data_IF_984447282662
#
_entry.id   IF_984447282662
#
_cell.length_a   1.000
_cell.length_b   1.000
_cell.length_c   1.000
_cell.angle_alpha   90.00
_cell.angle_beta   90.00
_cell.angle_gamma   90.00
#
_symmetry.space_group_name_H-M   'P 1'
#
loop_
_entity.id
_entity.type
_entity.pdbx_description
1 polymer ?
#
# COMPACT_ATOMS: atom_id res chain seq x y z
N UNK A 1 16.92 1.75 -9.69
CA UNK A 1 18.12 1.82 -9.75
C UNK A 1 18.06 3.59 -9.21
N UNK A 2 17.96 3.76 -7.81
CA UNK A 2 18.20 4.36 -6.69
C UNK A 2 19.12 4.15 -5.82
N UNK A 3 19.82 2.96 -6.13
CA UNK A 3 20.54 2.50 -4.89
C UNK A 3 21.78 2.83 -5.23
N UNK A 4 22.10 4.15 -4.85
CA UNK A 4 23.29 4.93 -4.20
C UNK A 4 23.43 3.94 -2.66
N UNK A 5 23.93 2.85 -2.43
CA UNK A 5 24.48 2.21 -1.53
C UNK A 5 25.98 3.64 -0.78
N UNK A 6 26.02 4.38 0.29
CA UNK A 6 27.07 4.42 0.90
C UNK A 6 26.81 5.83 1.51
N UNK A 7 26.11 5.89 2.67
CA UNK A 7 26.92 6.04 4.22
C UNK A 7 25.76 4.91 5.20
N UNK A 8 26.15 3.57 4.80
CA UNK A 8 26.30 3.03 6.29
C UNK A 8 25.59 3.06 7.77
N UNK A 9 24.66 3.26 7.73
CA UNK A 9 23.24 3.11 8.67
C UNK A 9 22.80 1.41 8.51
N UNK A 10 23.07 0.58 8.72
CA UNK A 10 22.84 -1.00 7.79
C UNK A 10 21.23 -1.69 8.91
N UNK A 11 20.77 -0.76 9.83
CA UNK A 11 19.67 -1.29 10.19
C UNK A 11 19.05 -0.35 10.55
N UNK A 12 17.45 0.22 11.40
CA UNK A 12 16.80 0.50 11.97
C UNK A 12 17.36 0.50 13.68
N UNK A 13 17.58 -0.86 13.86
CA UNK A 13 18.58 -1.09 14.48
C UNK A 13 20.40 -0.15 15.44
N UNK A 14 20.82 -0.25 13.75
CA UNK A 14 22.36 1.17 14.16
C UNK A 14 21.44 2.42 14.42
N UNK A 15 20.11 3.09 14.34
CA UNK A 15 20.04 4.00 14.40
C UNK A 15 19.40 4.45 16.01
N UNK A 16 18.66 3.44 15.99
CA UNK A 16 17.99 2.92 17.55
C UNK A 16 19.46 3.53 18.52
N UNK A 17 20.55 2.49 18.11
CA UNK A 17 21.53 2.47 18.76
C UNK A 17 22.87 3.76 18.83
N UNK A 18 22.08 4.45 17.83
CA UNK A 18 22.78 5.65 17.50
C UNK A 18 22.01 7.13 18.10
N UNK A 19 20.84 7.07 18.89
CA UNK A 19 19.99 7.87 19.89
C UNK A 19 21.00 8.13 21.14
N UNK A 20 21.43 9.73 20.99
CA UNK A 20 21.63 9.84 22.33
C UNK A 20 20.91 10.05 23.00
N UNK A 21 20.24 9.41 24.28
CA UNK A 21 19.75 9.50 25.29
C UNK A 21 20.18 10.73 26.16
N UNK A 22 19.61 11.90 26.95
CA UNK A 22 20.07 12.86 27.76
C UNK A 22 21.00 12.43 28.75
N UNK A 23 22.08 13.52 28.67
CA UNK A 23 23.32 13.13 28.79
C UNK A 23 24.18 12.07 28.25
N UNK A 24 24.60 12.38 27.37
CA UNK A 24 25.70 11.30 26.29
C UNK A 24 25.65 9.94 26.64
N UNK A 25 24.60 9.05 27.35
CA UNK A 25 24.35 7.85 27.13
C UNK A 25 24.13 7.18 25.85
N UNK A 26 24.47 6.13 25.36
CA UNK A 26 24.71 5.67 24.53
C UNK A 26 23.70 4.10 24.54
N UNK A 27 22.86 3.82 24.14
CA UNK A 27 22.23 2.67 24.03
C UNK A 27 23.44 1.21 24.41
N UNK A 28 24.43 1.46 23.80
CA UNK A 28 25.32 0.14 24.27
C UNK A 28 26.02 0.09 25.48
N UNK A 29 25.56 1.09 26.50
CA UNK A 29 26.12 1.25 27.77
C UNK A 29 24.91 0.83 28.76
N UNK A 30 23.94 1.04 28.26
CA UNK A 30 22.62 0.38 28.57
C UNK A 30 22.18 -0.89 28.55
N UNK A 31 22.50 -1.89 27.52
CA UNK A 31 22.49 -2.92 27.26
C UNK A 31 23.05 -4.34 28.08
N UNK A 32 24.07 -3.49 28.62
CA UNK A 32 24.53 -4.50 29.83
C UNK A 32 24.05 -4.60 31.33
N UNK A 33 23.63 -3.03 31.67
CA UNK A 33 22.44 -3.06 32.66
C UNK A 33 21.26 -3.44 32.60
N UNK A 34 20.56 -3.70 31.01
CA UNK A 34 19.08 -4.88 31.35
C UNK A 34 19.32 -6.15 31.13
N UNK A 35 20.63 -6.55 30.53
CA UNK A 35 20.82 -8.15 30.37
C UNK A 35 21.04 -8.23 31.89
N UNK A 36 21.97 -7.64 32.81
CA UNK A 36 22.16 -8.09 33.88
C UNK A 36 20.80 -8.00 34.48
N UNK A 37 20.17 -6.58 34.97
CA UNK A 37 18.53 -6.73 35.57
C UNK A 37 17.85 -8.17 35.44
N UNK A 38 17.65 -8.58 33.37
CA UNK A 38 16.72 -9.70 33.08
C UNK A 38 17.38 -11.26 33.61
N UNK A 39 18.50 -11.23 33.87
CA UNK A 39 19.03 -12.26 34.43
C UNK A 39 18.92 -12.70 35.68
N UNK A 40 18.96 -11.46 36.83
CA UNK A 40 19.01 -11.51 38.11
C UNK A 40 17.67 -11.25 38.68
N UNK A 41 16.95 -10.26 38.05
CA UNK A 41 15.44 -9.30 38.72
C UNK A 41 14.63 -9.85 38.92
N UNK A 42 13.93 -11.14 38.39
CA UNK A 42 12.89 -12.24 38.64
C UNK A 42 11.96 -11.35 38.92
N UNK A 43 11.08 -10.94 40.15
CA UNK A 43 9.91 -10.47 40.75
C UNK A 43 10.28 -8.69 40.71
N UNK A 44 11.72 -8.22 40.67
CA UNK A 44 11.85 -6.38 40.49
C UNK A 44 11.95 -6.16 39.48
N UNK A 45 11.85 -7.13 38.54
CA UNK A 45 12.01 -6.35 37.23
C UNK A 45 10.42 -6.05 36.69
N UNK A 46 9.48 -6.94 37.14
CA UNK A 46 8.25 -6.06 36.63
C UNK A 46 7.40 -4.54 37.82
N UNK A 47 8.33 -4.97 39.02
CA UNK A 47 7.97 -3.40 39.76
C UNK A 47 9.25 -2.37 38.73
N UNK A 48 10.28 -2.55 38.38
CA UNK A 48 11.19 -1.74 37.38
C UNK A 48 9.69 -1.16 36.28
N UNK A 49 9.78 -2.55 35.61
CA UNK A 49 8.42 -2.07 33.92
C UNK A 49 7.10 -1.01 34.42
N UNK A 50 7.06 -1.26 36.19
CA UNK A 50 5.58 -0.59 36.30
C UNK A 50 6.15 0.60 36.82
N UNK A 51 7.06 1.04 37.43
CA UNK A 51 7.77 2.32 37.59
C UNK A 51 8.16 3.20 36.42
N UNK A 52 8.94 2.21 35.44
CA UNK A 52 8.93 2.66 33.91
C UNK A 52 7.71 3.56 33.23
N UNK A 53 6.59 2.47 33.69
CA UNK A 53 5.24 2.81 32.77
C UNK A 53 4.45 3.87 33.88
N UNK A 54 4.57 4.36 34.46
CA UNK A 54 3.55 5.35 35.56
C UNK A 54 4.73 6.67 35.67
N UNK A 55 5.86 6.24 34.77
CA UNK A 55 6.89 7.64 34.58
C UNK A 55 6.75 7.82 33.27
N UNK A 56 6.76 6.93 32.46
CA UNK A 56 5.91 6.98 31.08
C UNK A 56 4.51 8.15 30.49
N UNK A 57 3.55 7.50 31.40
CA UNK A 57 2.43 7.91 31.65
C UNK A 57 2.26 9.62 32.11
N UNK A 58 3.25 9.98 33.00
CA UNK A 58 3.27 11.47 33.54
C UNK A 58 3.63 12.39 32.33
N UNK A 59 5.36 11.97 31.83
CA UNK A 59 5.99 12.86 31.20
C UNK A 59 6.02 12.42 29.56
N UNK A 60 5.31 13.73 28.62
CA UNK A 60 5.39 13.46 27.14
C UNK A 60 6.56 13.51 26.59
N UNK A 61 7.48 14.14 27.33
CA UNK A 61 9.08 14.18 26.79
C UNK A 61 10.15 13.19 26.85
N UNK A 62 9.98 12.03 27.79
CA UNK A 62 10.70 10.49 28.01
C UNK A 62 10.19 10.02 27.20
N UNK A 63 9.02 9.61 26.96
CA UNK A 63 8.09 8.42 27.03
C UNK A 63 9.44 7.60 24.99
N UNK A 64 9.70 8.12 24.46
CA UNK A 64 10.42 7.42 23.81
C UNK A 64 11.61 6.60 24.08
N UNK A 65 12.41 6.92 25.56
CA UNK A 65 13.45 6.83 25.94
C UNK A 65 12.78 5.89 26.70
N UNK A 66 11.87 6.32 27.74
CA UNK A 66 11.44 4.65 28.89
C UNK A 66 11.00 3.75 27.90
N UNK A 67 10.57 4.16 26.49
CA UNK A 67 9.88 2.61 25.82
C UNK A 67 10.71 1.61 25.54
N UNK A 68 11.92 2.52 25.10
CA UNK A 68 13.23 1.86 24.68
C UNK A 68 13.61 0.88 25.97
N UNK A 69 13.77 1.58 27.06
CA UNK A 69 14.31 1.03 28.16
C UNK A 69 13.49 -0.45 28.10
N UNK A 70 12.29 -0.04 28.39
CA UNK A 70 11.35 -1.30 28.57
C UNK A 70 11.24 -2.45 27.49
N UNK A 71 11.53 -2.20 26.49
CA UNK A 71 11.44 -2.82 25.15
C UNK A 71 12.91 -3.84 25.40
N UNK A 72 13.97 -3.15 25.47
CA UNK A 72 15.09 -4.26 26.16
C UNK A 72 15.11 -4.99 27.72
N UNK A 73 14.42 -4.38 28.17
CA UNK A 73 14.12 -5.26 29.41
C UNK A 73 13.19 -6.48 28.98
N UNK A 74 12.40 -6.45 28.03
CA UNK A 74 11.51 -7.52 27.66
C UNK A 74 12.06 -8.57 26.76
N UNK A 75 12.43 -8.24 25.71
CA UNK A 75 13.82 -8.65 24.91
C UNK A 75 14.50 -9.83 25.62
N UNK A 76 15.11 -9.50 26.76
CA UNK A 76 16.05 -10.77 27.10
C UNK A 76 15.05 -10.98 28.86
N UNK A 77 14.23 -11.06 28.73
CA UNK A 77 13.26 -11.92 29.18
C UNK A 77 13.18 -13.26 28.90
N UNK A 78 13.56 -14.71 29.58
CA UNK A 78 13.21 -15.85 29.05
C UNK A 78 11.59 -16.40 29.06
N UNK A 79 11.05 -16.31 29.86
CA UNK A 79 9.96 -16.54 30.42
C UNK A 79 8.39 -16.19 30.25
N UNK A 80 7.36 -16.40 29.62
CA UNK A 80 5.56 -15.62 29.36
C UNK A 80 5.87 -15.66 30.62
N UNK A 81 5.16 -14.44 30.99
CA UNK A 81 4.64 -13.85 32.44
C UNK A 81 3.38 -13.19 32.54
N UNK A 82 2.13 -13.64 33.25
CA UNK A 82 1.29 -13.16 33.15
C UNK A 82 1.11 -12.18 33.93
N UNK A 83 1.46 -10.70 33.09
CA UNK A 83 1.13 -9.35 34.16
C UNK A 83 -0.08 -8.75 33.44
N UNK A 84 -0.86 -8.32 33.88
CA UNK A 84 -2.01 -7.28 34.34
C UNK A 84 -1.25 -5.76 33.71
N UNK A 85 -0.24 -5.51 34.17
CA UNK A 85 0.61 -4.63 33.76
C UNK A 85 1.10 -4.43 32.35
N UNK A 86 1.56 -5.27 31.59
CA UNK A 86 2.05 -5.77 30.08
C UNK A 86 0.68 -5.12 29.50
N UNK A 87 -0.31 -5.80 30.04
CA UNK A 87 -1.80 -5.79 29.24
C UNK A 87 -2.17 -4.19 29.37
N UNK A 88 -2.22 -3.39 30.40
CA UNK A 88 -2.56 -2.33 30.56
C UNK A 88 -1.96 -1.17 29.53
N UNK A 89 -0.24 -1.70 29.80
CA UNK A 89 1.04 -0.89 28.98
C UNK A 89 0.60 -1.02 27.36
N UNK A 90 0.13 -2.22 27.12
CA UNK A 90 0.17 -2.49 25.31
C UNK A 90 -1.39 -1.27 24.98
N UNK A 91 -2.05 -1.25 26.14
CA UNK A 91 -3.70 -0.92 25.71
C UNK A 91 -3.08 0.75 25.58
N UNK A 92 -2.14 1.35 26.60
CA UNK A 92 -2.19 2.54 26.61
C UNK A 92 -1.64 3.05 25.95
N UNK A 93 -0.40 2.16 25.00
CA UNK A 93 0.52 2.24 23.57
C UNK A 93 -0.14 2.35 22.77
N UNK A 94 -1.54 1.40 22.36
CA UNK A 94 -2.08 1.12 21.41
C UNK A 94 -3.07 3.20 21.27
N UNK A 95 -3.54 3.41 22.38
CA UNK A 95 -4.62 5.09 22.38
C UNK A 95 -3.28 5.84 22.10
N UNK A 96 -2.05 5.95 22.69
CA UNK A 96 -0.89 7.04 21.98
C UNK A 96 -0.42 6.90 20.67
N UNK A 97 -1.05 5.64 20.42
CA UNK A 97 -0.68 5.56 18.72
C UNK A 97 -1.46 6.55 17.93
N UNK A 98 -3.09 6.14 18.16
CA UNK A 98 -3.90 6.67 18.21
C UNK A 98 -4.00 8.17 18.16
N UNK A 99 -3.81 8.65 19.07
CA UNK A 99 -3.39 9.95 18.97
C UNK A 99 -2.45 10.89 18.19
N UNK A 100 -1.64 9.68 17.85
CA UNK A 100 -0.32 10.55 16.68
C UNK A 100 -0.39 10.95 15.37
N UNK A 101 -1.60 9.62 15.09
CA UNK A 101 -2.15 9.87 13.90
C UNK A 101 -3.03 11.25 13.15
N UNK A 102 -2.16 12.07 12.06
CA UNK A 102 -2.57 13.65 12.11
C UNK A 102 -4.24 12.78 11.39
N UNK A 103 -4.92 13.78 12.13
CA UNK A 103 -6.53 13.74 11.55
C UNK A 103 -6.65 14.75 9.93
N UNK A 104 -5.28 15.07 10.15
CA UNK A 104 -5.48 15.63 8.45
C UNK A 104 -4.59 14.90 7.51
N UNK A 105 -5.53 14.35 6.55
CA UNK A 105 -4.66 13.66 5.71
C UNK A 105 -3.46 15.05 5.14
N UNK A 106 -1.98 14.93 5.52
CA UNK A 106 -1.39 15.49 4.67
C UNK A 106 -1.53 15.62 3.20
N UNK A 107 -1.12 16.87 2.72
CA UNK A 107 -1.88 17.81 1.66
C UNK A 107 -1.06 16.62 0.53
N UNK A 108 -1.73 15.74 -0.27
CA UNK A 108 -1.26 14.48 -1.17
C UNK A 108 -1.23 14.99 -2.55
N UNK A 109 -2.02 16.44 -2.62
CA UNK A 109 -1.68 17.27 -3.78
C UNK A 109 -0.54 17.16 -4.59
N UNK A 110 0.35 17.96 -3.49
CA UNK A 110 1.65 17.68 -3.68
C UNK A 110 2.87 16.22 -4.10
N UNK A 111 3.34 15.90 -5.01
CA UNK A 111 4.58 15.00 -5.02
C UNK A 111 5.34 15.86 -4.22
N UNK A 112 5.81 15.63 -3.37
CA UNK A 112 7.01 16.14 -2.66
C UNK A 112 7.87 14.88 -3.16
N UNK A 113 8.86 15.52 -3.50
CA UNK A 113 10.47 14.81 -3.70
C UNK A 113 11.44 14.60 -2.29
N UNK A 114 10.69 15.28 -1.73
CA UNK A 114 11.82 15.64 -0.20
C UNK A 114 11.21 14.41 0.62
N UNK A 115 12.65 13.71 0.90
CA UNK A 115 12.39 12.57 2.23
C UNK A 115 12.09 13.36 3.17
N UNK A 116 10.42 13.23 3.75
CA UNK A 116 10.55 13.82 5.20
C UNK A 116 11.47 13.04 6.33
N UNK A 117 12.36 14.45 6.75
CA UNK A 117 13.42 13.98 7.54
C UNK A 117 12.28 13.53 9.14
N UNK A 118 13.20 12.39 9.99
CA UNK A 118 13.04 12.30 10.93
C UNK A 118 12.26 13.41 12.21
N UNK A 119 10.87 13.19 12.74
CA UNK A 119 11.09 14.23 13.67
C UNK A 119 11.49 13.67 15.01
N UNK A 120 10.86 14.03 15.91
CA UNK A 120 10.27 13.15 17.44
C UNK A 120 9.81 12.62 17.39
N UNK A 121 8.35 12.87 16.89
CA UNK A 121 7.04 12.07 17.03
C UNK A 121 7.62 10.99 16.41
N UNK A 122 8.30 10.74 14.81
CA UNK A 122 9.06 8.99 14.41
C UNK A 122 9.68 8.53 15.24
N UNK A 123 10.32 8.55 16.02
CA UNK A 123 11.37 8.43 17.06
C UNK A 123 10.39 7.85 18.30
N UNK A 124 9.49 8.41 18.47
CA UNK A 124 8.74 7.94 19.95
C UNK A 124 7.26 6.99 18.95
N UNK A 125 7.06 7.18 17.89
CA UNK A 125 6.02 6.11 17.22
C UNK A 125 7.19 4.67 16.79
N UNK A 126 8.37 4.78 16.70
CA UNK A 126 9.16 3.70 16.29
C UNK A 126 9.65 2.92 17.48
N UNK A 127 9.75 3.70 18.49
CA UNK A 127 9.85 2.80 20.09
C UNK A 127 8.43 2.32 20.58
N UNK A 128 7.16 3.19 20.34
CA UNK A 128 5.95 2.01 20.99
C UNK A 128 5.59 0.89 20.16
N UNK A 129 5.95 1.36 18.74
CA UNK A 129 5.90 0.29 17.94
C UNK A 129 6.55 -1.55 18.57
N UNK A 130 8.05 -0.93 18.48
CA UNK A 130 9.23 -2.09 19.12
C UNK A 130 8.74 -2.52 20.27
N UNK A 131 8.22 -1.62 21.14
CA UNK A 131 7.90 -2.13 22.32
C UNK A 131 6.68 -2.85 22.31
N UNK A 132 6.12 -3.03 22.09
CA UNK A 132 4.87 -3.57 21.60
C UNK A 132 4.93 -4.88 20.80
N UNK A 133 5.63 -4.84 20.08
CA UNK A 133 6.13 -5.62 19.36
C UNK A 133 7.01 -6.97 19.65
N UNK A 134 7.71 -6.69 21.11
CA UNK A 134 8.43 -7.80 21.51
C UNK A 134 7.05 -8.19 22.85
N UNK A 135 6.62 -6.95 23.39
CA UNK A 135 5.69 -7.42 24.58
C UNK A 135 4.37 -8.44 24.00
N UNK A 136 4.14 -8.65 22.92
CA UNK A 136 3.27 -9.41 22.30
C UNK A 136 2.85 -11.05 22.74
N UNK A 137 4.03 -11.38 22.23
CA UNK A 137 4.74 -12.79 22.44
C UNK A 137 4.80 -13.22 23.77
N UNK A 138 4.90 -12.44 24.61
CA UNK A 138 4.62 -12.38 26.02
C UNK A 138 3.47 -12.66 26.56
N UNK A 139 2.17 -12.58 26.30
CA UNK A 139 1.50 -12.49 26.50
C UNK A 139 0.57 -13.65 26.90
N UNK A 140 0.35 -14.72 27.67
CA UNK A 140 0.08 -16.24 28.25
C UNK A 140 -1.80 -16.09 27.73
N UNK A 141 -2.58 -15.04 27.78
CA UNK A 141 -4.31 -15.62 27.79
C UNK A 141 -4.58 -15.08 26.26
N UNK A 142 -4.85 -16.06 25.60
CA UNK A 142 -5.17 -16.74 24.07
C UNK A 142 -6.50 -15.09 23.56
N UNK A 143 -7.37 -15.14 24.56
CA UNK A 143 -8.49 -14.06 23.85
C UNK A 143 -8.20 -13.09 24.29
N UNK A 144 -7.49 -12.57 25.10
CA UNK A 144 -7.27 -10.82 25.12
C UNK A 144 -6.02 -10.51 24.29
N UNK A 145 -5.05 -11.61 24.62
CA UNK A 145 -4.33 -11.37 23.35
C UNK A 145 -5.13 -11.23 21.83
N UNK A 146 -5.85 -11.69 20.68
CA UNK A 146 -6.37 -11.88 20.36
C UNK A 146 -7.16 -10.47 19.64
N UNK A 147 -7.47 -10.49 20.87
CA UNK A 147 -8.77 -8.46 20.74
C UNK A 147 -7.46 -7.20 20.58
N UNK A 148 -6.75 -7.57 21.35
CA UNK A 148 -5.35 -7.03 21.63
C UNK A 148 -4.30 -6.53 20.59
N UNK A 149 -4.31 -7.71 20.01
CA UNK A 149 -3.73 -8.43 18.69
C UNK A 149 -4.50 -7.49 17.34
N UNK A 150 -5.45 -7.67 17.38
CA UNK A 150 -6.62 -7.14 16.23
C UNK A 150 -6.28 -5.76 15.94
N UNK A 151 -6.38 -4.94 17.60
CA UNK A 151 -6.50 -3.62 17.39
C UNK A 151 -4.67 -2.88 17.04
N UNK A 152 -3.72 -3.45 17.65
CA UNK A 152 -2.55 -3.42 17.52
C UNK A 152 -2.30 -3.25 15.58
N UNK A 153 -2.65 -4.82 14.65
CA UNK A 153 -2.87 -4.86 14.13
C UNK A 153 -3.05 -3.86 13.11
N UNK A 154 -4.24 -3.51 13.20
CA UNK A 154 -5.44 -2.45 12.82
C UNK A 154 -4.24 -1.53 12.98
N UNK A 155 -3.61 -0.47 13.84
CA UNK A 155 -2.62 0.86 14.14
C UNK A 155 -1.50 0.76 13.33
N UNK A 156 -0.60 -0.55 13.28
CA UNK A 156 0.16 -0.76 12.41
C UNK A 156 0.14 -0.35 11.45
N UNK A 157 -1.56 -1.06 10.57
CA UNK A 157 -1.48 -0.85 9.19
C UNK A 157 -1.53 0.77 8.84
N UNK A 158 -2.67 1.12 9.90
CA UNK A 158 -2.95 2.71 9.69
C UNK A 158 -1.79 3.29 9.89
N UNK A 159 -0.61 3.14 10.38
CA UNK A 159 0.47 3.61 10.69
C UNK A 159 1.50 3.89 9.17
N UNK A 160 1.05 2.97 7.80
CA UNK A 160 1.03 3.49 6.82
C UNK A 160 0.65 4.40 5.86
N UNK A 161 -0.43 5.28 6.38
CA UNK A 161 -0.55 6.63 5.98
C UNK A 161 0.38 7.57 6.70
N UNK A 162 1.41 7.53 7.48
CA UNK A 162 2.32 8.47 7.60
C UNK A 162 3.43 8.81 6.23
N UNK A 163 3.77 9.84 5.93
CA UNK A 163 5.18 9.76 5.27
C UNK A 163 6.03 9.47 5.00
N UNK A 164 6.67 9.20 6.63
CA UNK A 164 7.85 8.92 7.01
C UNK A 164 8.37 7.43 6.73
N UNK A 165 9.24 7.16 5.73
CA UNK A 165 9.74 6.03 5.22
C UNK A 165 10.15 4.92 6.41
N UNK A 166 10.84 6.19 7.50
CA UNK A 166 11.38 4.81 8.98
C UNK A 166 10.28 4.37 9.62
N UNK A 167 9.04 4.82 9.81
CA UNK A 167 7.91 4.51 9.85
C UNK A 167 7.37 3.04 9.50
N UNK A 168 7.31 3.56 7.48
CA UNK A 168 7.17 1.97 6.98
C UNK A 168 8.15 0.91 7.41
N UNK A 169 9.51 1.23 7.67
CA UNK A 169 10.29 -0.04 8.04
C UNK A 169 10.38 -0.32 9.13
N UNK A 170 9.69 0.30 10.38
CA UNK A 170 9.55 -0.02 11.17
C UNK A 170 8.22 -1.06 11.37
N UNK A 171 7.58 -0.57 10.77
CA UNK A 171 6.12 -1.69 10.48
C UNK A 171 6.76 -2.67 9.61
N UNK A 172 7.61 -2.64 9.12
CA UNK A 172 7.72 -4.10 8.33
C UNK A 172 8.42 -5.11 9.11
N UNK A 173 9.79 -3.93 9.90
CA UNK A 173 9.81 -4.79 10.94
C UNK A 173 9.28 -6.00 12.22
N UNK A 174 8.34 -4.54 12.46
CA UNK A 174 7.14 -5.34 13.53
C UNK A 174 6.20 -6.70 12.89
N UNK A 175 5.97 -6.57 11.72
CA UNK A 175 5.09 -7.54 11.09
C UNK A 175 6.01 -8.63 10.80
N UNK A 176 7.07 -8.69 10.34
CA UNK A 176 7.89 -9.62 10.30
C UNK A 176 8.65 -10.35 11.69
N UNK A 177 8.86 -9.92 12.64
CA UNK A 177 9.27 -10.47 14.12
C UNK A 177 7.59 -11.33 14.39
N UNK A 178 6.54 -10.67 14.90
CA UNK A 178 5.11 -11.25 15.00
C UNK A 178 5.05 -11.80 13.93
N UNK A 179 5.03 -11.94 13.21
CA UNK A 179 5.13 -13.63 12.26
C UNK A 179 6.02 -14.73 12.36
N UNK A 180 7.37 -14.41 12.13
CA UNK A 180 8.61 -15.45 12.84
C UNK A 180 8.01 -15.88 14.23
N UNK A 181 7.59 -14.91 15.34
CA UNK A 181 7.41 -15.40 16.33
C UNK A 181 6.09 -16.86 16.45
N UNK A 182 5.07 -16.54 15.78
CA UNK A 182 3.80 -17.50 15.06
C UNK A 182 4.24 -18.92 14.58
N UNK A 183 5.22 -18.41 14.00
CA UNK A 183 5.60 -19.99 12.62
C UNK A 183 5.46 -19.21 11.45
N UNK A 184 4.56 -18.54 11.50
CA UNK A 184 4.08 -17.90 9.96
C UNK A 184 4.47 -17.14 9.23
N UNK A 185 4.40 -16.92 7.68
CA UNK A 185 4.92 -15.81 6.44
C UNK A 185 4.00 -14.78 7.29
N UNK A 186 4.69 -13.39 6.58
CA UNK A 186 3.82 -12.30 7.20
C UNK A 186 2.45 -12.25 5.91
N UNK A 187 2.32 -13.32 5.00
CA UNK A 187 1.22 -13.25 4.15
C UNK A 187 0.07 -14.18 5.00
N UNK A 188 0.36 -15.04 5.38
CA UNK A 188 -0.24 -16.28 6.26
C UNK A 188 -0.80 -15.62 7.58
N UNK A 189 0.14 -14.80 8.62
CA UNK A 189 -0.40 -14.25 9.58
C UNK A 189 -1.11 -12.57 9.31
N UNK A 190 -1.08 -12.22 8.27
CA UNK A 190 -2.25 -11.06 8.29
C UNK A 190 -3.44 -11.96 7.79
N UNK A 191 -3.74 -13.02 6.51
CA UNK A 191 -4.22 -13.45 6.31
C UNK A 191 -5.62 -14.15 7.09
N UNK A 192 -5.23 -14.68 8.69
CA UNK A 192 -5.43 -15.33 9.56
C UNK A 192 -6.15 -14.16 10.54
N UNK A 193 -5.52 -13.17 10.54
CA UNK A 193 -6.08 -12.00 11.57
C UNK A 193 -6.93 -10.89 10.54
N UNK A 194 -6.45 -11.48 9.38
CA UNK A 194 -7.39 -10.13 8.17
C UNK A 194 -8.58 -10.08 8.01
N UNK A 195 -9.68 -11.23 7.95
CA UNK A 195 -11.10 -11.45 8.07
C UNK A 195 -11.11 -10.09 8.65
N UNK A 196 -11.14 -10.60 10.48
CA UNK A 196 -11.17 -9.35 11.26
C UNK A 196 -10.82 -8.04 11.10
N UNK A 197 -9.96 -7.80 10.46
CA UNK A 197 -9.34 -6.42 9.99
C UNK A 197 -10.13 -5.71 8.81
N UNK A 198 -10.23 -6.75 7.78
CA UNK A 198 -11.46 -6.77 6.63
C UNK A 198 -12.45 -6.26 7.04
N UNK A 199 -13.11 -6.78 8.33
CA UNK A 199 -14.39 -6.18 8.52
C UNK A 199 -14.87 -5.09 9.55
N UNK A 200 -13.42 -4.73 10.19
CA UNK A 200 -13.29 -3.01 10.69
C UNK A 200 -13.27 -2.17 9.77
N UNK A 201 -12.36 -2.59 8.60
CA UNK A 201 -12.34 -1.57 7.80
C UNK A 201 -14.09 -1.66 7.00
N UNK A 202 -14.13 -2.53 6.43
CA UNK A 202 -15.74 -2.57 6.30
C UNK A 202 -16.84 -1.11 6.93
N UNK A 203 -16.83 -1.73 8.41
CA UNK A 203 -17.87 -0.59 9.11
C UNK A 203 -17.21 0.66 8.70
N UNK A 204 -16.13 0.89 8.86
CA UNK A 204 -14.86 2.02 8.77
C UNK A 204 -15.82 2.45 7.72
N UNK A 205 -15.44 1.98 6.64
CA UNK A 205 -15.63 2.63 5.40
C UNK A 205 -16.85 3.13 4.86
N UNK A 206 -18.04 2.83 5.75
CA UNK A 206 -19.44 3.10 5.68
C UNK A 206 -19.75 4.56 6.80
N UNK A 207 -18.85 4.44 7.60
CA UNK A 207 -19.08 5.50 8.92
C UNK A 207 -18.27 6.80 8.08
N UNK A 208 -19.07 7.76 7.47
CA UNK A 208 -18.43 9.31 6.78
C UNK A 208 -17.81 9.96 7.81
N UNK A 209 -18.03 9.99 9.00
CA UNK A 209 -17.35 10.73 9.82
C UNK A 209 -16.04 10.60 11.04
N UNK A 210 -16.15 8.90 11.00
CA UNK A 210 -15.38 8.60 11.88
C UNK A 210 -14.09 7.88 11.93
N UNK A 211 -13.82 7.64 10.32
CA UNK A 211 -12.33 7.22 10.48
C UNK A 211 -11.89 7.15 8.94
N UNK A 212 -11.19 8.12 8.92
CA UNK A 212 -10.45 8.94 7.76
C UNK A 212 -9.22 7.78 6.64
N UNK A 213 -9.00 7.13 7.43
CA UNK A 213 -7.66 6.09 6.86
C UNK A 213 -8.16 4.58 6.77
N UNK A 214 -9.39 4.05 7.19
CA UNK A 214 -9.97 2.84 6.43
C UNK A 214 -9.53 2.32 5.42
N UNK A 215 -9.36 3.22 4.19
CA UNK A 215 -8.81 3.21 2.69
C UNK A 215 -7.08 2.80 2.48
N UNK A 216 -6.32 3.40 3.84
CA UNK A 216 -5.29 2.65 3.47
C UNK A 216 -5.01 1.32 4.54
N UNK A 217 -5.51 1.12 5.81
CA UNK A 217 -5.53 -0.30 6.18
C UNK A 217 -6.11 -1.27 4.98
N UNK A 218 -6.72 -0.73 4.28
CA UNK A 218 -7.30 -1.59 3.39
C UNK A 218 -6.05 -1.99 2.12
N UNK A 219 -5.60 -0.74 1.72
CA UNK A 219 -4.26 -0.81 1.01
C UNK A 219 -3.21 -1.55 1.61
N UNK A 220 -2.71 -1.50 2.81
CA UNK A 220 -1.75 -2.45 3.22
C UNK A 220 -1.59 -3.90 3.32
N UNK A 221 -3.34 -4.17 3.66
CA UNK A 221 -3.77 -5.47 3.89
C UNK A 221 -3.74 -6.20 2.44
N UNK A 222 -4.10 -5.12 1.94
CA UNK A 222 -4.24 -6.40 0.31
C UNK A 222 -2.49 -6.03 -0.76
N UNK A 223 -1.59 -4.88 0.09
CA UNK A 223 -0.40 -5.17 -0.78
C UNK A 223 0.34 -6.10 -0.15
N UNK A 224 0.39 -6.73 0.94
CA UNK A 224 0.72 -7.72 1.62
C UNK A 224 0.35 -9.36 1.99
N UNK A 225 -0.99 -9.30 1.97
CA UNK A 225 -2.14 -10.79 1.48
C UNK A 225 -1.42 -10.88 -0.02
N UNK A 226 -1.21 -12.50 -0.02
CA UNK A 226 -0.99 -13.08 -1.20
C UNK A 226 -1.92 -14.46 -1.26
N UNK A 227 -3.31 -14.19 -0.39
CA UNK A 227 -4.50 -15.13 -0.35
C UNK A 227 -5.38 -15.02 -1.07
N UNK A 228 -5.86 -15.57 -2.29
CA UNK A 228 -6.71 -15.39 -2.94
C UNK A 228 -8.48 -15.52 -1.98
N UNK A 229 -8.15 -16.27 -0.91
CA UNK A 229 -9.52 -16.60 -0.10
C UNK A 229 -10.15 -15.13 0.37
N UNK A 230 -9.00 -14.01 0.02
CA UNK A 230 -9.59 -12.64 1.14
C UNK A 230 -10.36 -12.31 -0.56
N UNK A 231 -10.51 -12.05 -1.29
CA UNK A 231 -11.00 -11.65 -2.19
C UNK A 231 -12.78 -11.31 -1.85
N UNK A 232 -13.10 -12.51 -0.96
CA UNK A 232 -14.92 -12.83 -0.94
C UNK A 232 -14.94 -11.48 0.51
N UNK A 233 -13.97 -11.37 0.91
CA UNK A 233 -14.56 -10.40 1.95
C UNK A 233 -14.41 -8.81 1.65
N UNK A 234 -13.32 -8.73 0.64
CA UNK A 234 -13.02 -7.15 0.08
C UNK A 234 -14.02 -6.85 -0.84
N UNK A 235 -14.78 -7.56 -1.35
CA UNK A 235 -15.14 -6.90 -2.88
C UNK A 235 -16.40 -6.21 -2.11
N UNK A 236 -17.20 -6.36 -1.27
CA UNK A 236 -17.77 -5.53 -0.48
C UNK A 236 -17.58 -3.91 0.13
N UNK A 237 -16.36 -4.06 -0.06
CA UNK A 237 -15.76 -3.01 1.00
C UNK A 237 -15.35 -2.00 -0.63
N UNK A 238 -14.55 -2.16 -1.93
CA UNK A 238 -14.47 -2.36 -2.76
C UNK A 238 -15.68 -0.90 -3.05
N UNK A 239 -16.63 -1.84 -3.52
CA UNK A 239 -17.96 -0.79 -3.66
C UNK A 239 -18.31 -0.10 -2.53
N UNK A 240 -18.38 -0.13 -1.60
CA UNK A 240 -18.59 1.15 -0.56
C UNK A 240 -17.43 2.03 -0.59
N UNK A 241 -16.18 1.66 -0.92
CA UNK A 241 -15.38 2.88 -1.39
C UNK A 241 -15.23 3.38 -2.58
N UNK A 242 -16.13 3.10 -3.48
CA UNK A 242 -16.18 3.71 -5.17
C UNK A 242 -17.50 4.76 -4.58
N UNK A 243 -17.96 3.97 -4.27
CA UNK A 243 -19.53 4.81 -3.67
C UNK A 243 -19.33 6.08 -2.87
N UNK A 244 -17.89 5.80 -2.01
CA UNK A 244 -17.77 7.28 -1.54
C UNK A 244 -16.57 8.04 -2.16
N UNK A 245 -15.93 7.66 -3.40
CA UNK A 245 -15.21 8.06 -4.11
C UNK A 245 -16.25 9.45 -5.51
N UNK A 246 -17.65 8.45 -5.86
CA UNK A 246 -18.47 9.89 -6.40
C UNK A 246 -19.05 10.65 -5.48
N UNK A 247 -19.01 10.56 -4.15
CA UNK A 247 -20.22 11.18 -3.37
C UNK A 247 -18.68 12.12 -2.68
N UNK A 248 -17.48 12.14 -2.95
CA UNK A 248 -16.56 13.14 -2.18
C UNK A 248 -15.77 14.13 -2.19
N UNK A 249 -15.98 14.60 -0.95
CA UNK A 249 -14.42 15.78 -1.30
C UNK A 249 -13.25 15.25 -2.04
N UNK A 250 -11.96 16.24 -2.54
CA UNK A 250 -10.86 15.92 -2.87
C UNK A 250 -9.68 15.21 -2.09
N UNK A 251 -10.25 15.19 -0.49
CA UNK A 251 -8.98 15.05 0.63
C UNK A 251 -8.96 13.71 0.49
N UNK A 252 -10.05 13.02 0.44
CA UNK A 252 -10.24 11.61 0.30
C UNK A 252 -10.06 10.29 -0.82
N UNK A 253 -10.01 11.24 -1.85
CA UNK A 253 -9.97 10.81 -3.38
C UNK A 253 -8.64 9.86 -3.67
N UNK A 254 -7.54 10.60 -3.23
CA UNK A 254 -6.29 9.86 -3.05
C UNK A 254 -6.33 8.55 -2.82
N UNK A 255 -6.46 8.60 -1.34
CA UNK A 255 -6.27 7.27 -0.23
C UNK A 255 -7.47 6.46 -1.05
N UNK A 256 -8.68 6.34 -1.25
CA UNK A 256 -9.00 5.13 -2.40
C UNK A 256 -8.82 5.12 -3.34
N UNK A 257 -8.69 5.62 -4.05
CA UNK A 257 -7.53 5.63 -5.74
C UNK A 257 -6.43 4.33 -5.27
N UNK A 258 -5.51 5.01 -4.17
CA UNK A 258 -4.43 4.42 -3.52
C UNK A 258 -5.18 2.32 -3.32
N UNK A 259 -6.10 2.56 -2.55
CA UNK A 259 -6.88 1.23 -2.03
C UNK A 259 -7.45 0.89 -3.33
N UNK A 260 -8.01 1.63 -4.23
CA UNK A 260 -8.27 0.67 -5.42
C UNK A 260 -6.67 0.59 -6.32
N UNK A 261 -5.97 1.15 -6.37
CA UNK A 261 -4.60 0.31 -7.34
C UNK A 261 -3.93 -0.80 -6.65
N UNK A 262 -4.38 -0.83 -5.21
CA UNK A 262 -3.35 -2.31 -4.15
C UNK A 262 -4.66 -3.10 -4.69
N UNK A 263 -6.09 -3.48 -4.66
CA UNK A 263 -7.31 -4.09 -4.71
C UNK A 263 -6.84 -4.75 -6.39
N UNK A 264 -6.42 -3.87 -7.24
CA UNK A 264 -6.53 -3.98 -8.80
C UNK A 264 -5.11 -5.00 -8.82
N UNK A 265 -3.91 -5.20 -8.23
CA UNK A 265 -2.65 -5.31 -7.72
C UNK A 265 -3.14 -6.66 -7.17
N UNK A 266 -3.73 -6.93 -6.13
CA UNK A 266 -3.90 -7.71 -5.78
C UNK A 266 -4.52 -8.97 -6.40
N UNK A 267 -5.95 -8.24 -7.64
CA UNK A 267 -6.55 -9.24 -8.18
C UNK A 267 -5.90 -9.83 -9.00
N UNK A 268 -4.73 -9.23 -9.33
CA UNK A 268 -3.70 -9.33 -10.20
C UNK A 268 -3.05 -11.09 -9.82
N UNK A 269 -2.65 -10.70 -8.90
CA UNK A 269 -1.38 -11.81 -8.25
C UNK A 269 -2.14 -12.69 -7.88
N UNK A 270 -3.48 -12.43 -7.15
CA UNK A 270 -4.38 -13.81 -6.89
C UNK A 270 -4.78 -14.95 -8.03
N UNK A 271 -4.77 -13.52 -9.12
CA UNK A 271 -5.93 -14.30 -10.03
C UNK A 271 -5.11 -14.30 -11.77
N UNK A 272 -3.64 -14.60 -11.59
CA UNK A 272 -3.32 -14.78 -12.92
C UNK A 272 -3.50 -14.84 -14.50
N UNK A 273 -4.28 -16.02 -14.20
CA UNK A 273 -4.52 -17.04 -15.73
C UNK A 273 -5.68 -16.88 -15.28
N UNK A 274 -6.96 -16.17 -14.83
CA UNK A 274 -8.12 -16.17 -15.51
C UNK A 274 -8.52 -16.09 -16.57
N UNK A 275 -8.83 -17.35 -17.10
CA UNK A 275 -9.86 -16.92 -18.77
C UNK A 275 -11.02 -16.89 -19.07
N UNK A 276 -11.59 -16.86 -19.55
CA UNK A 276 -13.18 -16.48 -20.14
C UNK A 276 -13.56 -18.64 -20.15
N UNK A 277 -14.35 -18.91 -19.52
CA UNK A 277 -14.93 -20.65 -19.05
C UNK A 277 -14.99 -20.71 -20.52
N UNK A 278 -14.20 -21.80 -21.04
CA UNK A 278 -14.92 -22.49 -22.37
C UNK A 278 -16.07 -22.94 -22.09
N UNK A 279 -16.96 -22.39 -23.18
CA UNK A 279 -18.54 -23.38 -22.78
C UNK A 279 -18.46 -24.50 -23.69
N UNK A 280 -18.66 -25.82 -23.25
CA UNK A 280 -18.58 -26.98 -24.56
C UNK A 280 -20.26 -26.70 -25.70
N UNK A 281 -19.60 -26.35 -26.65
CA UNK A 281 -20.42 -26.33 -27.32
C UNK A 281 -21.86 -27.49 -27.75
N UNK A 282 -22.55 -27.66 -26.32
CA UNK A 282 -23.62 -28.92 -26.56
C UNK A 282 -24.77 -28.28 -26.68
N UNK A 283 -25.37 -27.04 -26.10
CA UNK A 283 -26.17 -26.43 -26.19
C UNK A 283 -27.08 -26.20 -27.35
N UNK A 284 -27.59 -27.64 -28.02
CA UNK A 284 -28.53 -27.29 -29.30
C UNK A 284 -29.22 -26.34 -29.92
N UNK A 285 -28.84 -25.63 -30.53
CA UNK A 285 -29.71 -24.87 -31.35
C UNK A 285 -30.80 -24.94 -31.87
N UNK A 286 -31.99 -24.52 -30.76
CA UNK A 286 -33.46 -24.82 -31.32
C UNK A 286 -33.38 -23.51 -32.41
N UNK A 287 -33.18 -23.80 -33.55
CA UNK A 287 -33.83 -22.69 -34.98
C UNK A 287 -35.40 -23.03 -34.30
N UNK A 288 -35.75 -21.82 -33.94
CA UNK A 288 -36.83 -21.35 -34.16
C UNK A 288 -36.90 -19.78 -33.28
N UNK A 289 -37.35 -18.92 -34.38
CA UNK A 289 -38.25 -17.21 -34.26
C UNK A 289 -37.43 -16.02 -34.05
N UNK A 290 -37.16 -15.13 -34.94
CA UNK A 290 -37.44 -13.68 -34.62
C UNK A 290 -36.04 -12.43 -34.70
N UNK A 291 -36.33 -11.96 -35.81
CA UNK A 291 -35.54 -10.71 -36.43
C UNK A 291 -35.75 -9.39 -35.31
N UNK A 292 -35.54 -9.70 -33.66
CA UNK A 292 -35.61 -8.93 -33.29
C UNK A 292 -33.69 -8.56 -32.02
N UNK A 293 -33.21 -7.86 -32.39
CA UNK A 293 -31.47 -7.37 -31.83
C UNK A 293 -30.53 -8.62 -30.95
N UNK A 294 -29.55 -9.12 -32.02
CA UNK A 294 -28.41 -9.52 -31.76
C UNK A 294 -27.67 -8.90 -30.93
N UNK A 295 -28.04 -9.24 -29.34
CA UNK A 295 -27.66 -8.59 -28.12
C UNK A 295 -26.87 -10.61 -28.03
N UNK A 296 -25.62 -10.08 -28.91
CA UNK A 296 -24.38 -11.27 -28.70
C UNK A 296 -24.23 -11.22 -27.48
N UNK A 297 -24.64 -11.88 -26.57
CA UNK A 297 -24.98 -12.62 -25.35
C UNK A 297 -23.30 -12.47 -24.26
N UNK A 298 -23.18 -10.97 -24.09
CA UNK A 298 -22.08 -10.94 -23.11
C UNK A 298 -21.48 -11.54 -22.92
N UNK A 299 -20.84 -12.47 -22.75
CA UNK A 299 -19.89 -13.79 -22.04
C UNK A 299 -19.93 -12.92 -20.30
N UNK A 300 -20.86 -13.80 -19.25
CA UNK A 300 -20.38 -13.12 -17.81
C UNK A 300 -19.11 -13.08 -17.52
N UNK A 301 -18.47 -11.52 -16.59
CA UNK A 301 -17.09 -11.53 -15.96
C UNK A 301 -17.41 -12.51 -15.40
N UNK A 302 -15.93 -12.88 -14.94
CA UNK A 302 -16.27 -13.58 -13.41
C UNK A 302 -15.47 -12.86 -12.37
N UNK A 303 -16.27 -12.50 -11.71
CA UNK A 303 -16.10 -11.94 -10.09
C UNK A 303 -15.53 -10.76 -10.33
N UNK A 304 -13.76 -11.20 -10.06
CA UNK A 304 -12.77 -10.66 -9.69
C UNK A 304 -12.66 -9.83 -10.78
N UNK A 305 -12.80 -9.94 -12.55
CA UNK A 305 -12.60 -9.22 -13.07
C UNK A 305 -13.72 -8.15 -13.25
N UNK A 306 -15.34 -8.28 -13.19
CA UNK A 306 -16.49 -7.44 -12.97
C UNK A 306 -15.53 -6.39 -12.43
N UNK A 307 -15.53 -6.85 -11.33
CA UNK A 307 -15.10 -6.23 -10.15
C UNK A 307 -14.18 -5.07 -10.55
N UNK A 308 -12.59 -5.33 -11.29
CA UNK A 308 -11.73 -4.66 -11.98
C UNK A 308 -12.51 -3.54 -13.34
N UNK A 309 -13.11 -4.20 -13.96
CA UNK A 309 -13.79 -3.48 -15.04
C UNK A 309 -14.18 -2.44 -14.33
N UNK A 310 -15.12 -2.58 -12.90
CA UNK A 310 -15.89 -1.57 -12.33
C UNK A 310 -15.09 -0.68 -11.90
N UNK A 311 -14.24 -0.71 -11.27
CA UNK A 311 -13.34 -0.29 -10.94
C UNK A 311 -12.39 0.97 -12.07
N UNK A 312 -12.48 0.53 -13.31
CA UNK A 312 -11.42 1.12 -13.86
C UNK A 312 -12.55 2.25 -14.63
N UNK A 313 -13.78 1.59 -15.05
CA UNK A 313 -15.22 2.52 -15.25
C UNK A 313 -15.29 3.56 -14.41
N UNK A 314 -14.93 3.53 -12.92
CA UNK A 314 -14.87 4.73 -12.19
C UNK A 314 -14.47 5.44 -11.93
N UNK A 315 -13.15 5.17 -12.36
CA UNK A 315 -12.19 5.95 -12.06
C UNK A 315 -11.61 6.52 -13.68
N UNK A 316 -11.74 6.29 -14.63
CA UNK A 316 -11.37 6.75 -15.87
C UNK A 316 -11.68 8.17 -16.13
N UNK A 317 -12.62 8.95 -15.12
CA UNK A 317 -12.60 10.51 -15.67
C UNK A 317 -11.81 11.13 -14.67
N UNK A 318 -11.00 10.68 -14.14
CA UNK A 318 -9.80 11.11 -13.26
C UNK A 318 -8.79 11.17 -13.42
N UNK A 319 -8.19 10.72 -15.00
CA UNK A 319 -7.10 10.78 -15.72
C UNK A 319 -7.21 12.47 -16.49
N UNK A 320 -8.61 12.86 -16.36
CA UNK A 320 -8.51 14.37 -16.53
C UNK A 320 -8.56 15.58 -15.25
N UNK A 321 -7.97 15.09 -13.77
CA UNK A 321 -8.26 15.76 -13.16
C UNK A 321 -6.83 16.96 -12.46
N UNK A 322 -7.36 17.80 -12.37
CA UNK A 322 -6.29 19.25 -12.26
C UNK A 322 -5.14 18.69 -11.24
N UNK A 323 -5.39 17.50 -10.28
CA UNK A 323 -4.25 17.05 -9.72
C UNK A 323 -3.37 16.02 -9.83
N UNK A 324 -2.23 16.71 -10.08
CA UNK A 324 -1.06 15.68 -10.35
C UNK A 324 -1.00 14.22 -9.90
N UNK A 325 -0.94 13.96 -8.63
CA UNK A 325 -0.93 12.93 -7.58
C UNK A 325 -2.44 11.87 -7.74
N UNK A 326 -3.88 12.63 -8.15
CA UNK A 326 -5.00 11.83 -8.50
C UNK A 326 -4.52 11.27 -10.33
N UNK A 327 -4.12 12.15 -11.10
CA UNK A 327 -4.13 11.65 -12.66
C UNK A 327 -2.80 10.28 -12.54
N UNK A 328 -1.77 10.32 -11.88
CA UNK A 328 -0.83 9.13 -11.61
C UNK A 328 -1.46 8.06 -11.22
N UNK A 329 -2.31 8.52 -10.50
CA UNK A 329 -2.87 7.11 -9.73
C UNK A 329 -4.22 6.90 -10.60
N UNK A 330 -4.76 7.22 -11.70
CA UNK A 330 -5.57 7.26 -12.28
C UNK A 330 -4.97 6.17 -13.15
N UNK A 331 -4.05 6.82 -14.05
CA UNK A 331 -3.22 6.35 -14.89
C UNK A 331 -2.30 4.44 -14.70
N UNK A 332 -1.64 4.82 -13.21
CA UNK A 332 -1.62 3.27 -12.58
C UNK A 332 -2.97 2.21 -12.62
N UNK A 333 -3.68 2.66 -12.08
CA UNK A 333 -4.88 2.07 -11.96
C UNK A 333 -5.43 1.52 -13.42
N UNK A 334 -5.31 2.36 -14.71
CA UNK A 334 -5.42 2.15 -15.95
C UNK A 334 -5.08 0.87 -16.03
N UNK A 335 -3.00 1.08 -16.35
CA UNK A 335 -2.19 -0.11 -16.49
C UNK A 335 -2.57 -1.06 -15.64
N UNK A 336 -2.43 -1.24 -14.40
CA UNK A 336 -3.03 -2.82 -13.84
C UNK A 336 -4.10 -2.91 -14.29
N UNK A 337 -5.35 -2.89 -14.23
CA UNK A 337 -6.58 -2.93 -14.58
C UNK A 337 -6.26 -4.08 -16.33
N UNK A 338 -5.58 -3.22 -16.86
CA UNK A 338 -5.90 -3.46 -18.05
C UNK A 338 -4.98 -4.71 -18.55
N UNK A 339 -3.78 -4.72 -17.52
CA UNK A 339 -3.46 -6.11 -17.30
C UNK A 339 -4.02 -7.29 -16.60
N UNK A 340 -4.82 -6.99 -16.21
CA UNK A 340 -5.90 -7.84 -15.36
C UNK A 340 -6.64 -8.40 -16.46
N UNK A 341 -7.36 -7.39 -17.14
CA UNK A 341 -8.52 -7.69 -18.35
C UNK A 341 -7.93 -8.26 -19.80
N UNK A 342 -6.99 -8.95 -19.56
CA UNK A 342 -5.93 -9.04 -20.91
C UNK A 342 -6.78 -10.05 -21.58
N UNK A 343 -7.54 -10.92 -21.05
CA UNK A 343 -7.76 -12.76 -21.54
C UNK A 343 -9.11 -12.39 -21.97
N UNK A 344 -9.84 -10.61 -21.46
CA UNK A 344 -11.71 -10.79 -21.78
C UNK A 344 -11.76 -9.52 -22.58
N UNK A 345 -11.50 -9.35 -24.11
CA UNK A 345 -11.50 -9.15 -25.27
C UNK A 345 -12.64 -8.12 -24.70
N UNK A 346 -14.51 -8.51 -24.58
CA UNK A 346 -15.48 -7.54 -24.80
C UNK A 346 -15.34 -6.41 -23.51
N UNK A 347 -14.63 -7.13 -22.18
CA UNK A 347 -14.30 -5.62 -21.38
C UNK A 347 -12.86 -4.80 -21.62
N UNK A 348 -11.62 -5.89 -21.91
CA UNK A 348 -10.70 -4.89 -22.54
C UNK A 348 -10.51 -3.73 -23.49
N UNK A 349 -11.10 -4.27 -24.51
CA UNK A 349 -11.58 -3.29 -25.80
C UNK A 349 -12.19 -2.14 -25.45
N UNK A 350 -13.47 -1.99 -25.13
CA UNK A 350 -14.18 -1.15 -24.87
C UNK A 350 -13.10 0.26 -23.88
N UNK A 351 -12.46 -0.66 -22.81
CA UNK A 351 -11.82 0.52 -21.81
C UNK A 351 -10.41 0.96 -22.63
N UNK A 352 -9.79 0.56 -23.41
CA UNK A 352 -8.70 0.72 -24.29
C UNK A 352 -9.39 2.19 -25.38
N UNK A 353 -10.78 1.55 -25.73
CA UNK A 353 -11.10 2.41 -27.11
C UNK A 353 -11.52 4.15 -25.60
N UNK A 354 -11.97 3.84 -24.66
CA UNK A 354 -12.71 4.98 -23.89
C UNK A 354 -11.45 6.04 -23.11
N UNK A 355 -10.83 5.18 -23.26
CA UNK A 355 -9.47 5.89 -22.11
C UNK A 355 -8.65 6.79 -23.49
N UNK A 356 -8.18 6.14 -24.44
CA UNK A 356 -7.31 6.59 -25.13
C UNK A 356 -7.05 7.93 -25.44
N UNK A 357 -8.74 8.77 -25.96
CA UNK A 357 -8.05 10.42 -25.94
C UNK A 357 -7.80 11.32 -24.86
N UNK A 358 -8.30 10.69 -23.42
CA UNK A 358 -7.84 11.00 -22.37
C UNK A 358 -6.52 10.98 -22.38
N UNK A 359 -5.68 10.19 -22.71
CA UNK A 359 -4.01 9.23 -22.47
C UNK A 359 -3.93 9.76 -23.17
N UNK A 360 -3.80 10.20 -24.75
CA UNK A 360 -2.92 11.24 -25.75
C UNK A 360 -3.02 12.50 -24.91
N UNK A 361 -3.84 13.06 -24.67
CA UNK A 361 -3.70 14.77 -24.11
C UNK A 361 -2.95 14.71 -23.32
N UNK A 362 -2.31 13.95 -21.99
CA UNK A 362 -0.99 13.75 -21.49
C UNK A 362 -0.01 13.99 -21.74
N UNK A 363 0.13 13.41 -22.73
CA UNK A 363 1.61 14.10 -23.41
C UNK A 363 2.13 14.87 -23.75
N UNK A 364 0.37 16.49 -23.71
CA UNK A 364 0.77 17.62 -23.95
C UNK A 364 0.77 18.52 -22.48
N UNK A 365 0.65 17.01 -21.30
CA UNK A 365 1.01 17.88 -19.80
C UNK A 365 2.19 18.72 -19.62
N UNK A 366 2.53 19.75 -18.88
CA UNK A 366 4.08 20.21 -18.39
C UNK A 366 4.86 19.23 -17.87
N UNK A 367 4.24 18.40 -16.63
CA UNK A 367 4.80 17.28 -16.00
C UNK A 367 5.51 16.45 -16.40
N UNK A 368 6.86 15.89 -16.75
CA UNK A 368 7.26 14.68 -17.26
C UNK A 368 6.96 13.66 -16.82
N UNK A 369 6.34 13.33 -15.31
CA UNK A 369 5.82 12.10 -14.39
C UNK A 369 4.84 11.78 -15.35
N UNK A 370 3.86 12.53 -15.99
CA UNK A 370 2.46 12.31 -15.96
C UNK A 370 2.59 11.97 -17.71
N UNK A 371 3.99 12.64 -18.62
CA UNK A 371 4.16 12.03 -19.72
C UNK A 371 4.86 10.67 -19.61
N UNK A 372 5.59 10.42 -18.79
CA UNK A 372 6.60 8.95 -18.59
C UNK A 372 5.44 7.88 -17.91
N UNK A 373 4.64 8.61 -17.50
CA UNK A 373 3.43 7.47 -16.99
C UNK A 373 2.19 6.55 -17.87
N UNK A 374 1.61 8.06 -18.66
CA UNK A 374 1.50 7.83 -19.80
C UNK A 374 1.77 6.79 -21.16
N UNK A 375 2.88 7.09 -21.59
CA UNK A 375 3.72 6.11 -22.23
C UNK A 375 3.44 4.73 -21.89
N UNK A 376 3.40 4.29 -20.31
CA UNK A 376 3.76 3.18 -19.94
C UNK A 376 2.11 2.49 -20.01
N UNK A 377 0.90 3.57 -19.80
CA UNK A 377 0.02 3.05 -20.33
C UNK A 377 -0.69 1.99 -21.64
N UNK A 378 0.48 3.36 -22.56
CA UNK A 378 0.20 2.67 -24.12
C UNK A 378 0.70 1.72 -24.65
N UNK A 379 2.38 1.42 -23.63
CA UNK A 379 3.01 0.14 -24.07
C UNK A 379 1.97 -0.90 -23.38
N UNK A 380 1.56 -0.75 -21.88
CA UNK A 380 0.48 -1.77 -22.03
C UNK A 380 -0.51 -1.77 -22.58
N UNK A 381 -1.19 -0.67 -23.17
CA UNK A 381 -2.18 -1.00 -24.00
C UNK A 381 -2.17 -1.71 -25.09
N UNK A 382 -0.75 -1.41 -25.72
CA UNK A 382 -0.67 -2.26 -27.36
C UNK A 382 -0.09 -3.85 -26.64
N UNK A 383 0.66 -4.12 -25.79
CA UNK A 383 0.69 -5.32 -25.39
C UNK A 383 -0.55 -5.85 -25.22
N UNK A 384 -1.60 -5.91 -24.80
CA UNK A 384 -2.85 -6.88 -24.04
C UNK A 384 -3.67 -6.44 -25.71
N UNK A 385 -3.78 -5.44 -26.40
CA UNK A 385 -5.16 -5.05 -27.50
C UNK A 385 -4.36 -5.39 -28.82
N UNK A 386 -3.24 -5.50 -28.97
CA UNK A 386 -2.43 -6.08 -30.24
C UNK A 386 -2.63 -5.28 -31.25
N UNK A 387 -3.11 -5.67 -32.43
CA UNK A 387 -3.53 -4.72 -33.66
C UNK A 387 -4.87 -3.41 -33.62
N UNK A 388 -5.35 -3.72 -32.78
CA UNK A 388 -6.56 -2.60 -32.07
C UNK A 388 -6.37 -1.70 -32.14
N UNK A 389 -5.10 -0.77 -31.31
CA UNK A 389 -4.59 0.48 -31.35
C UNK A 389 -4.15 0.78 -32.54
N UNK A 390 -3.44 -0.16 -33.38
CA UNK A 390 -1.89 -0.11 -34.90
C UNK A 390 -2.59 1.79 -35.14
N UNK A 391 -3.75 1.63 -35.99
CA UNK A 391 -3.96 2.69 -36.21
C UNK A 391 -3.82 4.34 -35.80
N UNK A 392 -3.86 4.16 -33.92
CA UNK A 392 -4.10 4.81 -33.04
C UNK A 392 -2.47 5.32 -33.13
N UNK A 393 -1.79 4.41 -32.60
CA UNK A 393 -0.16 4.41 -32.20
C UNK A 393 0.15 5.18 -33.74
N UNK A 394 -0.06 5.08 -34.82
CA UNK A 394 0.45 5.26 -36.31
C UNK A 394 0.33 6.71 -35.92
N UNK A 395 -0.83 7.17 -35.99
CA UNK A 395 -1.28 8.43 -36.47
C UNK A 395 -1.83 9.72 -35.47
N UNK A 396 -1.70 8.89 -34.20
CA UNK A 396 -1.89 10.33 -33.36
C UNK A 396 -0.44 10.01 -31.87
N UNK A 397 -0.12 9.28 -31.57
CA UNK A 397 0.65 8.76 -30.58
C UNK A 397 2.50 9.08 -31.48
N UNK A 398 2.46 8.33 -32.63
CA UNK A 398 3.75 8.37 -33.24
C UNK A 398 4.16 10.08 -33.55
N UNK A 399 3.23 10.85 -33.94
CA UNK A 399 4.06 12.29 -34.51
C UNK A 399 4.61 12.99 -33.17
N UNK A 400 4.08 12.85 -32.22
CA UNK A 400 3.69 13.33 -30.56
C UNK A 400 5.25 12.69 -30.18
N UNK A 401 5.66 11.40 -30.15
CA UNK A 401 7.06 10.95 -29.69
C UNK A 401 8.19 11.34 -31.04
N UNK A 402 8.00 11.51 -31.95
CA UNK A 402 8.61 12.01 -33.13
C UNK A 402 9.17 13.30 -32.65
N UNK A 403 7.90 14.32 -33.27
CA UNK A 403 7.99 15.56 -32.61
C UNK A 403 9.09 15.78 -31.38
N UNK A 404 8.51 15.17 -29.95
CA UNK A 404 9.62 15.35 -28.62
C UNK A 404 11.16 14.55 -28.67
N UNK A 405 11.19 13.52 -29.69
CA UNK A 405 12.76 13.18 -29.80
C UNK A 405 13.34 14.22 -30.48
N UNK A 406 12.64 14.82 -31.82
CA UNK A 406 13.58 15.75 -32.72
C UNK A 406 13.80 16.86 -32.07
N UNK A 407 12.73 17.46 -31.01
CA UNK A 407 13.63 18.50 -30.33
C UNK A 407 14.48 18.20 -29.26
N UNK A 408 14.36 17.56 -28.72
CA UNK A 408 15.59 17.02 -27.84
C UNK A 408 16.70 16.20 -28.39
N UNK A 409 16.81 16.28 -29.61
CA UNK A 409 18.05 15.51 -30.08
C UNK A 409 19.59 15.83 -29.42
N UNK A 410 19.34 17.25 -29.36
CA UNK A 410 20.91 17.91 -29.28
C UNK A 410 20.55 18.04 -27.56
N UNK A 411 19.86 17.60 -26.83
CA UNK A 411 19.99 17.71 -25.17
C UNK A 411 20.51 17.07 -24.61
N UNK A 412 21.69 16.90 -23.89
CA UNK A 412 21.96 15.87 -23.17
C UNK A 412 21.80 16.22 -21.66
N UNK A 413 20.56 15.26 -21.36
CA UNK A 413 20.33 15.44 -20.14
C UNK A 413 21.24 14.64 -18.90
N UNK A 414 21.01 15.22 -18.23
CA UNK A 414 21.99 14.79 -17.08
C UNK A 414 21.39 13.35 -16.63
N UNK A 415 22.25 12.52 -15.93
CA UNK A 415 21.88 11.47 -15.61
C UNK A 415 21.15 11.43 -14.62
N UNK A 416 19.93 10.62 -14.34
CA UNK A 416 18.89 10.95 -13.30
C UNK A 416 17.72 11.62 -13.77
N UNK A 417 17.81 12.99 -14.29
CA UNK A 417 16.99 13.94 -15.02
C UNK A 417 15.53 12.75 -15.14
N UNK A 418 14.21 13.24 -14.53
CA UNK A 418 13.04 13.26 -15.82
C UNK A 418 13.49 13.49 -17.14
N UNK A 419 13.53 14.04 -17.30
CA UNK A 419 13.52 14.28 -19.26
C UNK A 419 14.42 13.08 -19.54
N UNK A 420 15.77 12.68 -19.08
CA UNK A 420 16.71 11.68 -19.14
C UNK A 420 15.45 10.36 -19.51
N UNK A 421 15.46 10.07 -17.78
CA UNK A 421 14.42 8.90 -18.08
C UNK A 421 12.83 8.54 -18.66
N UNK A 422 12.61 9.85 -18.98
CA UNK A 422 11.35 10.02 -20.30
C UNK A 422 12.02 9.64 -21.59
N UNK A 423 13.15 9.75 -21.81
CA UNK A 423 13.88 9.86 -22.75
C UNK A 423 14.01 8.31 -23.29
N UNK A 424 14.49 7.64 -22.16
CA UNK A 424 15.35 6.52 -22.03
C UNK A 424 13.81 5.55 -22.01
N UNK A 425 13.10 5.68 -21.63
CA UNK A 425 11.40 5.13 -21.58
C UNK A 425 11.38 4.69 -23.34
N UNK A 426 11.00 5.86 -23.73
CA UNK A 426 10.58 6.32 -24.85
C UNK A 426 11.95 4.87 -25.96
N UNK A 427 12.87 5.48 -26.06
CA UNK A 427 13.79 4.25 -27.06
C UNK A 427 13.39 2.86 -26.98
N UNK A 428 13.46 2.35 -25.36
CA UNK A 428 13.12 1.44 -24.66
C UNK A 428 11.87 0.87 -25.46
N UNK A 429 10.70 1.28 -25.43
CA UNK A 429 9.36 1.25 -25.55
C UNK A 429 8.87 1.33 -26.88
N UNK A 430 9.93 2.06 -28.07
CA UNK A 430 9.61 1.93 -29.04
C UNK A 430 9.82 0.39 -29.71
N UNK A 431 10.49 -0.53 -29.40
CA UNK A 431 10.53 -1.38 -30.00
C UNK A 431 9.14 -2.59 -29.50
N UNK A 432 8.79 -2.61 -28.18
CA UNK A 432 7.66 -3.30 -28.10
C UNK A 432 6.38 -2.88 -28.41
N UNK A 433 6.21 -1.58 -28.90
CA UNK A 433 5.43 -0.68 -29.29
C UNK A 433 5.34 -1.01 -31.28
N UNK A 434 6.60 -1.24 -31.71
CA UNK A 434 6.20 -1.40 -32.83
C UNK A 434 5.93 -3.48 -33.23
N UNK A 435 6.70 -3.84 -32.71
CA UNK A 435 5.95 -5.61 -32.00
C UNK A 435 4.85 -5.13 -31.65
N UNK A 436 4.47 -5.07 -30.64
CA UNK A 436 2.94 -5.17 -30.56
C UNK A 436 1.99 -5.04 -31.37
N UNK A 437 2.25 -4.07 -32.36
CA UNK A 437 1.01 -3.83 -33.41
C UNK A 437 1.90 -4.71 -34.62
N UNK A 438 2.85 -5.65 -34.71
CA UNK A 438 2.53 -6.17 -35.53
C UNK A 438 1.49 -7.63 -35.11
#
# INVERSE_FOLDING_TARGET
MLISRSSTMNSCVDLIKSLPFSSEVTICSVLPICTLLALYGKSELFSVIEMAYAEMSSEKSGRASLAILITLILDEMESPSESYTLLTLIETCIEWLKEMIPSVHNRDDIIEHVISAPKKETVLTASLVSLMTVAFPRIAEENKQLKLLISFLYQLLELYALPEWVVHSVVDCALTEMATAMGLSVSEFLYKHGSYIVHHVAIAARSRSEHDHAPVVLWAVLDKVDDRRLYSSVKHIVEDLLQALDRFKQDFCILVMRSMLSFISAVGRWFPELKPREVDESCSVNEDEDEEVMEVKRKELPPPIADVEHVLLRTKHLLSSPHLPIRMLAMRILREGLYVLRYFDDALLPMVHQNWEALINRFSDKELEIREEALKVVVQMVSVSKTFVYRRVRYQLWPILEKWVISNRLHMFASGTLAYRLQLLVIRSIADIWIGIE
#
